data_IF_243161710390
#
_entry.id   IF_243161710390
#
_cell.length_a   1.000
_cell.length_b   1.000
_cell.length_c   1.000
_cell.angle_alpha   90.00
_cell.angle_beta   90.00
_cell.angle_gamma   90.00
#
_symmetry.space_group_name_H-M   'P 1'
#
loop_
_entity.id
_entity.type
_entity.pdbx_description
1 polymer ?
#
# COMPACT_ATOMS: atom_id res chain seq x y z
N UNK A 1 -7.36 6.52 22.41
CA UNK A 1 -6.46 7.31 21.39
C UNK A 1 -7.22 7.80 19.98
N UNK A 2 -7.21 8.79 19.28
CA UNK A 2 -8.24 9.37 18.89
C UNK A 2 -6.99 10.02 17.82
N UNK A 3 -6.82 9.25 16.73
CA UNK A 3 -5.92 9.50 15.68
C UNK A 3 -5.91 9.14 14.14
N UNK A 4 -6.88 10.43 13.69
CA UNK A 4 -6.67 10.60 12.20
C UNK A 4 -5.83 10.61 11.52
N UNK A 5 -4.51 10.51 12.21
CA UNK A 5 -3.15 10.40 12.02
C UNK A 5 -1.97 9.59 12.56
N UNK A 6 -1.59 8.48 11.86
CA UNK A 6 -0.13 7.97 12.20
C UNK A 6 0.78 8.77 11.79
N UNK A 7 1.39 9.29 12.11
CA UNK A 7 2.99 9.86 11.70
C UNK A 7 3.54 9.10 10.58
N UNK A 8 3.35 7.46 10.94
CA UNK A 8 4.00 6.14 9.78
C UNK A 8 3.41 4.86 9.97
N UNK A 9 2.55 4.85 9.16
CA UNK A 9 1.81 3.78 8.93
C UNK A 9 2.56 2.47 9.48
N UNK A 10 2.65 1.98 10.59
CA UNK A 10 3.48 0.76 11.05
C UNK A 10 2.69 -0.44 10.85
N UNK A 11 0.96 -0.81 10.58
CA UNK A 11 0.67 -2.08 10.18
C UNK A 11 1.04 -2.00 8.34
N UNK A 12 1.07 -0.86 8.01
CA UNK A 12 1.77 -0.79 6.66
C UNK A 12 2.53 -1.39 6.57
N UNK A 13 3.72 -0.67 7.16
CA UNK A 13 4.85 -1.11 6.81
C UNK A 13 5.09 -2.78 7.63
N UNK A 14 4.56 -3.35 8.53
CA UNK A 14 4.51 -4.75 8.49
C UNK A 14 4.39 -5.63 7.41
N UNK A 15 2.70 -5.16 6.90
CA UNK A 15 2.80 -6.02 5.64
C UNK A 15 3.84 -5.78 4.29
N UNK A 16 4.24 -4.48 4.32
CA UNK A 16 5.32 -4.28 3.26
C UNK A 16 6.61 -5.40 3.62
N UNK A 17 7.01 -5.32 5.10
CA UNK A 17 8.07 -6.39 5.08
C UNK A 17 7.95 -7.77 4.99
N UNK A 18 6.29 -8.20 5.31
CA UNK A 18 6.18 -9.45 4.93
C UNK A 18 6.10 -9.98 3.40
N UNK A 19 5.72 -9.08 2.37
CA UNK A 19 5.55 -8.96 1.15
C UNK A 19 4.37 -8.90 0.63
N UNK A 20 3.59 -8.39 1.35
CA UNK A 20 2.14 -8.34 1.21
C UNK A 20 1.98 -6.72 -0.09
N UNK A 21 1.23 -6.93 -1.06
CA UNK A 21 0.90 -5.88 -1.55
C UNK A 21 -0.48 -5.06 -0.76
N UNK A 22 -0.49 -3.55 -0.62
CA UNK A 22 -1.31 -2.61 0.01
C UNK A 22 -1.98 -1.54 -0.56
N UNK A 23 -3.26 -1.56 -0.03
CA UNK A 23 -4.38 -0.60 -1.07
C UNK A 23 -4.74 -0.10 0.37
N UNK A 24 -4.97 1.33 0.48
CA UNK A 24 -4.84 2.34 1.57
C UNK A 24 -5.49 3.17 1.26
N UNK A 25 -5.84 4.12 2.33
CA UNK A 25 -6.46 5.64 1.90
C UNK A 25 -4.97 6.62 2.09
N UNK A 26 -4.93 7.88 1.44
CA UNK A 26 -4.16 9.31 1.62
C UNK A 26 -4.29 9.69 2.84
N UNK A 27 -3.67 8.82 3.73
CA UNK A 27 -3.65 9.48 5.37
C UNK A 27 -2.19 9.22 5.77
N UNK A 28 -1.81 10.32 7.04
CA UNK A 28 -0.52 10.69 7.02
C UNK A 28 0.90 9.86 6.15
N UNK A 29 1.71 9.40 6.76
CA UNK A 29 2.95 9.08 5.35
C UNK A 29 2.96 7.81 4.50
N UNK A 30 1.78 7.49 4.62
CA UNK A 30 1.71 6.17 3.36
C UNK A 30 2.31 6.79 1.68
N UNK A 31 2.34 7.66 1.64
CA UNK A 31 3.07 8.41 0.07
C UNK A 31 4.81 8.20 0.26
N UNK A 32 5.29 8.05 1.64
CA UNK A 32 6.40 7.94 1.76
C UNK A 32 6.60 5.87 1.85
N UNK A 33 5.77 5.32 2.41
CA UNK A 33 6.02 4.01 1.97
C UNK A 33 5.63 2.74 0.96
N UNK A 34 4.16 4.27 -0.20
CA UNK A 34 3.80 3.70 -1.12
C UNK A 34 3.90 4.65 -2.10
N UNK A 35 5.26 5.13 -2.53
CA UNK A 35 5.51 6.16 -3.43
C UNK A 35 5.04 6.45 -5.07
N UNK A 36 4.47 5.05 -5.24
CA UNK A 36 3.72 4.91 -6.75
C UNK A 36 3.00 3.60 -6.98
N UNK A 37 2.61 3.21 -8.10
CA UNK A 37 1.52 2.47 -8.54
C UNK A 37 2.39 0.96 -8.41
N UNK A 38 4.05 0.86 -8.73
CA UNK A 38 4.50 -0.46 -8.71
C UNK A 38 4.98 -1.07 -6.97
N UNK A 39 4.56 -0.33 -6.73
CA UNK A 39 4.48 -0.35 -4.74
C UNK A 39 3.12 -0.91 -4.28
N UNK A 40 1.67 -0.52 -4.39
CA UNK A 40 0.52 -0.79 -4.45
C UNK A 40 -0.29 0.45 -4.69
N UNK A 41 -1.57 0.65 -3.80
CA UNK A 41 -2.54 1.79 -4.39
C UNK A 41 -2.57 2.65 -3.41
N UNK A 42 -2.79 4.04 -3.15
CA UNK A 42 -3.84 5.15 -2.32
C UNK A 42 -4.32 5.91 -3.25
N UNK A 43 -5.68 5.49 -2.38
CA UNK A 43 -7.11 5.93 -2.89
C UNK A 43 -7.24 7.67 -2.15
N UNK A 44 -8.44 8.34 -2.42
CA UNK A 44 -8.18 9.21 -1.78
C UNK A 44 -9.45 9.08 -0.60
N UNK A 45 -9.53 9.75 0.89
CA UNK A 45 -10.97 9.16 1.98
C UNK A 45 -11.87 9.07 1.06
N UNK A 46 -12.54 8.08 1.29
CA UNK A 46 -14.25 8.39 1.22
C UNK A 46 -14.54 7.89 -0.61
N UNK A 47 -13.31 7.69 -1.16
CA UNK A 47 -13.89 7.89 -2.53
C UNK A 47 -13.99 6.30 -2.79
N UNK A 48 -14.78 5.98 -2.65
CA UNK A 48 -15.31 4.11 -3.05
C UNK A 48 -15.18 4.04 -4.23
N UNK A 49 -14.90 5.12 -5.24
CA UNK A 49 -14.86 4.33 -6.92
C UNK A 49 -13.11 4.25 -7.03
N UNK A 50 -12.02 4.92 -6.49
CA UNK A 50 -11.34 4.75 -6.27
C UNK A 50 -10.73 3.11 -5.93
N UNK A 51 -11.40 3.48 -4.32
CA UNK A 51 -11.10 2.04 -3.99
C UNK A 51 -11.07 0.72 -4.58
N UNK A 52 -12.46 0.62 -5.29
CA UNK A 52 -13.23 -0.26 -5.93
C UNK A 52 -12.43 -0.48 -7.13
N UNK A 53 -11.69 0.37 -8.31
CA UNK A 53 -10.84 0.48 -9.22
C UNK A 53 -9.57 0.05 -8.51
N UNK A 54 -8.99 0.26 -7.27
CA UNK A 54 -7.72 -0.69 -6.73
C UNK A 54 -8.02 -2.19 -6.57
N UNK A 55 -9.17 -2.02 -5.82
CA UNK A 55 -9.47 -3.81 -5.56
C UNK A 55 -9.66 -4.39 -7.19
N UNK A 56 -10.31 -4.05 -8.13
CA UNK A 56 -10.22 -4.90 -9.10
C UNK A 56 -9.27 -4.75 -10.16
N UNK A 57 -7.68 -3.69 -9.82
CA UNK A 57 -6.88 -4.35 -10.37
C UNK A 57 -6.01 -4.59 -9.81
N UNK A 58 -6.13 -4.78 -8.54
CA UNK A 58 -5.47 -6.43 -7.77
C UNK A 58 -5.60 -7.50 -7.92
N UNK A 59 -6.88 -7.69 -8.24
CA UNK A 59 -7.51 -9.14 -8.34
C UNK A 59 -7.51 -9.13 -10.16
N UNK A 60 -7.01 -8.69 -11.09
CA UNK A 60 -6.60 -8.57 -12.10
C UNK A 60 -5.16 -8.91 -11.98
N UNK A 61 -4.00 -8.54 -11.68
CA UNK A 61 -2.90 -8.82 -11.17
C UNK A 61 -2.84 -10.04 -10.21
N UNK A 62 -3.73 -10.45 -9.46
CA UNK A 62 -3.97 -11.83 -8.85
C UNK A 62 -3.44 -12.84 -9.75
N UNK A 63 -4.56 -12.68 -10.84
CA UNK A 63 -4.49 -13.72 -12.08
C UNK A 63 -3.00 -13.57 -12.53
N UNK A 64 -2.34 -12.29 -13.00
CA UNK A 64 -0.83 -12.15 -13.22
C UNK A 64 -0.02 -12.77 -12.53
N UNK A 65 0.39 -11.65 -11.90
CA UNK A 65 1.83 -11.17 -11.07
C UNK A 65 1.23 -10.21 -9.67
N UNK A 66 0.28 -10.44 -8.75
CA UNK A 66 0.43 -9.49 -7.74
C UNK A 66 1.50 -9.91 -6.77
N UNK A 67 2.33 -10.65 -6.89
CA UNK A 67 3.31 -11.20 -5.98
C UNK A 67 4.99 -9.90 -6.08
N UNK A 68 4.50 -9.57 -7.29
CA UNK A 68 5.66 -8.72 -7.67
C UNK A 68 5.19 -7.42 -7.04
N UNK A 69 4.57 -7.54 -7.19
CA UNK A 69 4.00 -5.49 -6.23
C UNK A 69 4.40 -5.69 -4.94
N UNK A 70 4.03 -7.30 -4.22
CA UNK A 70 4.69 -7.19 -2.71
C UNK A 70 5.42 -7.33 -2.81
N UNK A 71 6.34 -7.84 -3.43
CA UNK A 71 8.38 -7.92 -3.39
C UNK A 71 8.70 -6.69 -3.59
N UNK A 72 8.65 -5.94 -4.53
CA UNK A 72 8.92 -4.73 -4.41
C UNK A 72 8.13 -4.12 -3.41
N UNK A 73 7.43 -3.55 -3.13
CA UNK A 73 7.19 -2.64 -1.96
C UNK A 73 7.66 -3.54 -0.66
N UNK A 74 8.11 -4.69 -0.18
CA UNK A 74 9.26 -5.49 0.75
C UNK A 74 10.46 -4.93 0.36
N UNK A 75 10.92 -5.18 -0.84
CA UNK A 75 12.60 -4.95 -1.16
C UNK A 75 12.45 -2.98 -0.73
N UNK A 76 11.73 -1.86 -1.33
CA UNK A 76 11.66 -0.66 -1.13
C UNK A 76 11.45 -0.31 0.64
N UNK A 77 10.47 -1.04 1.14
CA UNK A 77 10.19 -0.72 2.88
C UNK A 77 11.74 -1.33 3.69
N UNK A 78 12.39 -2.54 3.18
CA UNK A 78 13.76 -2.71 3.81
C UNK A 78 14.94 -2.06 3.60
N UNK A 79 15.03 -1.50 2.38
CA UNK A 79 16.03 -0.47 2.18
C UNK A 79 16.20 0.88 2.69
N UNK A 80 14.95 1.53 2.74
CA UNK A 80 14.40 2.55 2.94
C UNK A 80 14.33 2.86 4.65
N UNK A 81 13.46 2.12 5.36
CA UNK A 81 13.11 1.85 6.27
C UNK A 81 13.44 1.03 7.30
N UNK A 82 14.44 0.19 7.39
CA UNK A 82 15.90 -0.40 7.88
C UNK A 82 15.54 -1.96 7.80
#
# INVERSE_FOLDING_TARGET
MTSLSESFPLVLLEGARSGLPAITSDVGGVQELIPDRSKGWITDIGNVEQLKLAICNALELKIRDLTKIGLDLQKFAKTTFL
#
